data_IF_668214213169
#
_entry.id   IF_668214213169
#
_cell.length_a   1.000
_cell.length_b   1.000
_cell.length_c   1.000
_cell.angle_alpha   90.00
_cell.angle_beta   90.00
_cell.angle_gamma   90.00
#
_symmetry.space_group_name_H-M   'P 1'
#
loop_
_entity.id
_entity.type
_entity.pdbx_description
1 polymer ?
#
# COMPACT_ATOMS: atom_id res chain seq x y z
N UNK A 1 32.28 -10.90 -6.40
CA UNK A 1 31.46 -10.38 -7.93
C UNK A 1 29.84 -9.40 -7.23
N UNK A 2 29.61 -8.68 -7.38
CA UNK A 2 28.37 -7.83 -7.37
C UNK A 2 27.08 -8.56 -8.18
N UNK A 3 26.34 -9.24 -7.59
CA UNK A 3 25.17 -10.68 -9.02
C UNK A 3 24.29 -9.25 -9.20
N UNK A 4 24.21 -9.07 -10.34
CA UNK A 4 22.52 -8.26 -10.61
C UNK A 4 21.86 -8.65 -10.68
N UNK A 5 20.78 -8.68 -9.82
CA UNK A 5 19.23 -9.69 -9.31
C UNK A 5 18.32 -8.44 -9.96
N UNK A 6 18.60 -7.65 -11.06
CA UNK A 6 17.31 -7.27 -11.01
C UNK A 6 16.52 -7.82 -12.81
N UNK A 7 17.26 -8.88 -13.12
CA UNK A 7 16.73 -9.80 -14.20
C UNK A 7 16.09 -11.10 -13.30
N UNK A 8 16.64 -11.04 -12.06
CA UNK A 8 15.78 -12.84 -11.86
C UNK A 8 14.25 -12.55 -11.68
N UNK A 9 13.17 -13.73 -11.11
CA UNK A 9 12.26 -13.00 -10.82
C UNK A 9 11.80 -12.78 -9.91
N UNK A 10 10.68 -12.43 -9.22
CA UNK A 10 10.71 -12.05 -7.64
C UNK A 10 11.08 -13.01 -6.60
N UNK A 11 10.60 -14.33 -7.05
CA UNK A 11 10.80 -15.12 -6.00
C UNK A 11 11.69 -15.68 -5.33
N UNK A 12 12.89 -15.47 -6.48
CA UNK A 12 14.58 -16.07 -6.52
C UNK A 12 14.99 -14.73 -5.50
N UNK A 13 14.19 -13.44 -6.09
CA UNK A 13 15.27 -12.14 -5.00
C UNK A 13 14.30 -12.52 -3.68
N UNK A 14 13.55 -12.59 -3.47
CA UNK A 14 12.64 -12.68 -2.11
C UNK A 14 13.31 -14.20 -1.22
N UNK A 15 13.25 -15.01 -2.15
CA UNK A 15 14.03 -16.56 -1.41
C UNK A 15 15.64 -16.11 -0.91
N UNK A 16 16.27 -14.65 -1.99
CA UNK A 16 17.89 -14.67 -1.39
C UNK A 16 17.83 -13.66 -0.48
N UNK A 17 17.16 -12.91 -0.13
CA UNK A 17 16.62 -11.86 0.99
C UNK A 17 16.73 -12.53 2.24
N UNK A 18 15.68 -13.43 2.00
CA UNK A 18 15.91 -14.51 3.15
C UNK A 18 16.98 -15.13 3.60
N UNK A 19 17.31 -15.69 2.77
CA UNK A 19 18.90 -16.72 3.03
C UNK A 19 19.84 -15.35 3.65
N UNK A 20 20.16 -14.57 3.02
CA UNK A 20 21.61 -13.66 2.80
C UNK A 20 21.03 -12.58 3.54
N UNK A 21 19.90 -12.33 3.79
CA UNK A 21 20.07 -10.81 5.41
C UNK A 21 19.25 -11.48 6.21
N UNK A 22 17.83 -11.71 5.99
CA UNK A 22 17.25 -12.19 7.29
C UNK A 22 17.45 -13.57 8.05
N UNK A 23 18.28 -14.36 7.04
CA UNK A 23 18.13 -15.47 8.32
C UNK A 23 19.67 -15.60 9.56
N UNK A 24 20.80 -14.79 8.40
CA UNK A 24 22.40 -14.64 8.86
C UNK A 24 21.98 -13.45 10.49
N UNK A 25 21.21 -12.55 10.42
CA UNK A 25 20.82 -11.52 11.05
C UNK A 25 19.58 -12.21 12.58
N UNK A 26 18.93 -13.39 11.79
CA UNK A 26 18.25 -13.64 12.74
C UNK A 26 19.37 -14.68 14.13
N UNK A 27 20.33 -15.55 13.09
CA UNK A 27 21.08 -16.31 13.47
C UNK A 27 21.37 -15.68 14.57
N UNK A 28 22.98 -14.61 14.29
CA UNK A 28 23.52 -13.81 14.66
C UNK A 28 22.69 -13.14 16.08
N UNK A 29 21.59 -12.47 16.14
CA UNK A 29 20.72 -11.97 17.01
C UNK A 29 20.80 -12.80 18.35
N UNK A 30 20.02 -14.64 18.14
CA UNK A 30 20.31 -15.34 18.94
C UNK A 30 20.98 -16.06 19.53
N UNK A 31 22.55 -15.92 19.00
CA UNK A 31 23.79 -15.98 19.40
C UNK A 31 24.54 -14.69 20.21
N UNK A 32 23.95 -13.83 19.98
CA UNK A 32 24.25 -12.49 20.82
C UNK A 32 23.56 -12.32 22.28
N UNK A 33 21.93 -12.51 22.00
CA UNK A 33 21.05 -12.72 23.20
C UNK A 33 21.65 -13.70 24.24
N UNK A 34 22.23 -14.85 24.09
CA UNK A 34 22.17 -15.84 24.70
C UNK A 34 24.13 -15.59 24.95
N UNK A 35 24.62 -14.72 24.29
CA UNK A 35 26.16 -14.10 24.95
C UNK A 35 26.27 -13.62 26.03
N UNK A 36 27.39 -13.86 26.96
CA UNK A 36 27.65 -12.66 28.45
C UNK A 36 28.04 -11.74 28.07
N UNK A 37 28.79 -11.47 27.06
CA UNK A 37 29.48 -10.38 26.48
C UNK A 37 29.12 -9.83 25.19
N UNK A 38 27.79 -9.44 25.10
CA UNK A 38 27.61 -9.17 23.82
C UNK A 38 28.19 -8.23 22.92
N UNK A 39 28.88 -8.35 21.56
CA UNK A 39 29.76 -6.98 20.81
C UNK A 39 28.55 -6.27 20.34
N UNK A 40 26.98 -6.54 19.77
CA UNK A 40 26.45 -5.71 19.26
C UNK A 40 24.77 -5.87 20.06
N UNK A 41 24.57 -4.98 20.32
CA UNK A 41 22.98 -4.32 20.74
C UNK A 41 21.74 -4.16 19.92
N UNK A 42 20.76 -5.40 19.52
CA UNK A 42 19.96 -5.21 18.70
C UNK A 42 18.67 -4.77 19.19
N UNK A 43 18.50 -4.48 20.78
CA UNK A 43 17.57 -3.67 21.63
C UNK A 43 17.93 -2.36 21.37
N UNK A 44 18.78 -1.95 20.81
CA UNK A 44 18.96 -0.44 20.54
C UNK A 44 19.06 0.10 19.25
N UNK A 45 19.08 -1.12 18.30
CA UNK A 45 18.70 -0.37 16.72
C UNK A 45 17.29 0.81 16.77
N UNK A 46 17.78 1.63 16.61
CA UNK A 46 16.51 2.71 15.60
C UNK A 46 15.00 2.26 15.46
N UNK A 47 15.14 1.24 14.83
CA UNK A 47 14.28 0.50 13.87
C UNK A 47 14.34 -1.08 13.93
N UNK A 48 13.46 -2.25 13.53
CA UNK A 48 13.79 -3.14 13.76
C UNK A 48 13.26 -4.01 12.30
N UNK A 49 14.37 -4.69 11.91
CA UNK A 49 14.34 -5.43 10.47
C UNK A 49 13.61 -6.55 10.78
N UNK A 50 12.36 -6.63 9.52
CA UNK A 50 11.71 -7.68 8.99
C UNK A 50 11.34 -8.14 7.47
N UNK A 51 11.38 -9.08 7.31
CA UNK A 51 10.85 -9.19 5.45
C UNK A 51 9.50 -9.37 5.50
N UNK A 52 8.58 -8.56 4.40
CA UNK A 52 7.44 -8.10 4.29
C UNK A 52 7.03 -9.85 3.68
N UNK A 53 6.07 -10.55 4.68
CA UNK A 53 5.27 -11.75 3.64
C UNK A 53 4.57 -11.54 2.49
N UNK A 54 4.18 -12.29 1.40
CA UNK A 54 3.45 -12.32 0.39
C UNK A 54 2.81 -13.85 0.47
N UNK A 55 1.54 -13.40 0.14
CA UNK A 55 0.80 -14.55 -0.17
C UNK A 55 0.01 -15.01 -1.52
N UNK A 56 -0.36 -16.24 -1.54
CA UNK A 56 -0.72 -16.87 -2.80
C UNK A 56 -2.10 -15.83 -3.02
N UNK A 57 -2.84 -15.47 -4.55
CA UNK A 57 -4.06 -15.08 -4.72
C UNK A 57 -4.93 -15.51 -4.02
N UNK A 58 -5.61 -16.82 -3.85
CA UNK A 58 -6.78 -17.95 -3.03
C UNK A 58 -6.53 -17.50 -1.46
N UNK A 59 -5.91 -16.46 -1.21
CA UNK A 59 -5.68 -16.16 0.35
C UNK A 59 -6.02 -14.54 0.51
N UNK A 60 -5.99 -13.90 -0.51
CA UNK A 60 -6.41 -12.33 -0.36
C UNK A 60 -7.88 -12.43 0.14
N UNK A 61 -8.88 -12.86 0.45
CA UNK A 61 -9.95 -13.06 1.29
C UNK A 61 -9.88 -12.97 2.85
N UNK A 62 -9.06 -13.96 3.39
CA UNK A 62 -8.61 -14.01 4.20
C UNK A 62 -7.59 -12.85 5.06
N UNK A 63 -6.42 -12.38 4.48
CA UNK A 63 -5.70 -11.34 4.15
C UNK A 63 -7.04 -9.85 4.22
N UNK A 64 -7.79 -10.02 3.47
CA UNK A 64 -8.69 -8.31 3.80
C UNK A 64 -9.49 -8.39 5.30
N UNK A 65 -9.99 -9.70 5.19
CA UNK A 65 -10.72 -10.09 6.71
C UNK A 65 -10.38 -10.65 7.57
N UNK A 66 -9.33 -10.80 7.62
CA UNK A 66 -8.55 -11.34 9.18
C UNK A 66 -7.11 -10.80 9.38
N UNK A 67 -6.35 -11.08 8.60
CA UNK A 67 -4.91 -10.79 8.78
C UNK A 67 -4.74 -9.25 8.70
N UNK A 68 -5.23 -8.14 7.83
CA UNK A 68 -5.34 -7.09 7.90
C UNK A 68 -5.72 -5.90 9.07
N UNK A 69 -6.67 -6.38 9.87
CA UNK A 69 -7.63 -5.92 10.65
C UNK A 69 -7.11 -6.11 11.71
N UNK A 70 -6.10 -7.24 11.86
CA UNK A 70 -4.91 -7.48 12.86
C UNK A 70 -3.97 -6.77 13.06
N UNK A 71 -3.06 -5.69 12.06
CA UNK A 71 -2.23 -5.17 11.84
C UNK A 71 -2.39 -4.38 12.82
N UNK A 72 -0.87 -4.06 13.61
CA UNK A 72 -0.82 -3.55 14.57
C UNK A 72 -0.66 -1.59 13.69
N UNK A 73 -0.60 -1.41 12.60
CA UNK A 73 -0.60 -0.15 11.66
C UNK A 73 -1.69 -0.38 10.57
N UNK A 74 -1.58 1.14 10.07
CA UNK A 74 -2.79 0.72 8.95
C UNK A 74 -2.45 0.23 7.36
N UNK A 75 -3.79 -0.03 7.37
CA UNK A 75 -3.29 -0.80 5.67
C UNK A 75 -4.67 0.27 5.04
N UNK A 76 -3.71 0.26 3.46
CA UNK A 76 -4.76 0.50 2.48
C UNK A 76 -5.27 0.17 1.82
N UNK A 77 -4.61 -1.69 1.60
CA UNK A 77 -5.31 -2.29 0.15
C UNK A 77 -4.47 -3.04 0.32
N UNK A 78 -4.09 -3.79 -0.77
CA UNK A 78 -3.74 -4.62 -1.83
C UNK A 78 -2.44 -4.01 -2.58
N UNK A 79 -2.00 -4.73 -2.38
CA UNK A 79 -0.07 -4.87 -3.76
C UNK A 79 -0.30 -6.31 -4.46
N UNK A 80 -0.29 -6.21 -5.60
CA UNK A 80 -0.17 -7.66 -6.35
C UNK A 80 1.20 -7.67 -7.14
N UNK A 81 2.04 -8.32 -6.91
CA UNK A 81 3.70 -8.68 -7.38
C UNK A 81 3.42 -9.91 -8.18
N UNK A 82 4.11 -9.27 -9.11
CA UNK A 82 3.96 -10.75 -10.16
C UNK A 82 5.06 -11.80 -10.00
N UNK A 83 4.99 -13.13 -9.76
CA UNK A 83 5.75 -14.03 -8.94
C UNK A 83 6.87 -14.09 -9.86
N UNK A 84 6.91 -14.22 -11.12
CA UNK A 84 8.09 -15.09 -12.47
C UNK A 84 8.37 -12.93 -12.64
N UNK A 85 7.89 -12.20 -12.46
CA UNK A 85 8.79 -10.86 -12.91
C UNK A 85 10.06 -10.42 -12.47
N UNK A 86 10.74 -10.28 -13.14
CA UNK A 86 11.99 -9.58 -13.02
C UNK A 86 11.51 -8.10 -12.52
N UNK A 87 12.68 -7.19 -11.69
CA UNK A 87 12.57 -5.68 -11.29
C UNK A 87 12.59 -5.49 -12.39
N UNK A 88 11.54 -4.07 -12.27
CA UNK A 88 11.66 -2.76 -13.05
C UNK A 88 11.85 -1.71 -12.37
N UNK A 89 12.67 -0.49 -12.84
CA UNK A 89 12.86 0.24 -12.33
C UNK A 89 12.09 1.52 -12.58
N UNK A 90 11.49 2.52 -11.79
CA UNK A 90 10.44 3.07 -11.72
C UNK A 90 9.02 2.45 -12.37
N UNK A 91 7.99 2.66 -12.98
CA UNK A 91 6.66 2.60 -13.46
C UNK A 91 6.61 1.24 -13.75
N UNK A 92 6.38 0.41 -13.00
CA UNK A 92 5.69 -0.73 -13.64
C UNK A 92 4.91 -1.26 -13.88
N UNK A 93 4.09 -1.71 -15.19
CA UNK A 93 2.73 -2.04 -15.11
C UNK A 93 1.71 -2.80 -14.58
N UNK A 94 3.33 -4.20 -14.68
CA UNK A 94 2.72 -5.52 -13.63
C UNK A 94 2.32 -5.02 -12.61
N UNK A 95 2.79 -4.10 -11.48
CA UNK A 95 3.03 -4.30 -10.33
C UNK A 95 1.69 -3.42 -9.78
N UNK A 96 0.82 -4.07 -9.32
CA UNK A 96 -0.40 -3.58 -9.20
C UNK A 96 -0.93 -3.24 -7.77
N UNK A 97 -1.62 -2.21 -7.51
CA UNK A 97 -1.73 -1.77 -6.53
C UNK A 97 -3.32 -1.58 -6.58
N UNK A 98 -4.44 -1.72 -5.40
CA UNK A 98 -6.11 -2.40 -5.13
C UNK A 98 -5.77 -0.94 -3.85
N UNK A 99 -6.75 -0.82 -3.57
CA UNK A 99 -7.17 0.72 -2.75
C UNK A 99 -8.26 0.63 -2.35
N UNK A 100 -8.82 0.21 -1.21
CA UNK A 100 -10.15 0.69 -1.04
C UNK A 100 -10.52 2.17 -1.78
N UNK A 101 -11.80 2.27 -1.83
CA UNK A 101 -12.32 2.95 -2.58
C UNK A 101 -12.54 4.43 -1.69
N UNK A 102 -12.86 4.64 -0.46
CA UNK A 102 -12.92 5.54 0.37
C UNK A 102 -11.60 6.08 0.66
N UNK A 103 -10.27 5.22 0.66
CA UNK A 103 -9.10 5.65 0.79
C UNK A 103 -8.72 6.33 -0.60
N UNK A 104 -9.22 6.45 -1.31
CA UNK A 104 -8.31 7.32 -2.26
C UNK A 104 -8.64 8.63 -1.86
N UNK A 105 -7.84 9.15 -1.80
CA UNK A 105 -7.45 10.81 -1.69
C UNK A 105 -6.33 11.63 -2.47
N UNK A 106 -6.93 12.79 -2.68
CA UNK A 106 -6.59 13.57 -3.36
C UNK A 106 -5.53 14.77 -2.19
N UNK A 107 -4.59 15.62 -2.22
CA UNK A 107 -4.14 16.48 -1.47
C UNK A 107 -4.32 17.90 -1.86
N UNK A 108 -5.45 18.51 -1.68
CA UNK A 108 -5.42 19.52 -2.30
C UNK A 108 -5.03 21.14 -1.65
N UNK A 109 -4.94 21.98 -1.83
CA UNK A 109 -4.77 23.54 -0.92
C UNK A 109 -5.79 24.49 -1.09
N UNK A 110 -6.66 24.46 0.27
CA UNK A 110 -7.72 24.71 0.74
C UNK A 110 -7.50 26.64 0.87
N UNK A 111 -8.82 27.03 0.24
CA UNK A 111 -8.46 28.53 0.62
C UNK A 111 -10.42 29.01 0.74
N UNK A 112 -10.71 29.73 1.38
CA UNK A 112 -11.65 30.61 1.47
C UNK A 112 -11.66 31.91 1.41
N UNK A 113 -12.29 32.25 0.64
CA UNK A 113 -12.52 33.55 -0.22
C UNK A 113 -13.42 34.69 0.19
N UNK A 114 -13.44 36.20 0.69
CA UNK A 114 -14.25 36.94 1.08
C UNK A 114 -15.86 36.68 1.05
N UNK A 115 -16.02 36.30 0.55
CA UNK A 115 -17.49 35.46 0.05
C UNK A 115 -17.96 34.16 0.83
N UNK A 116 -16.86 33.87 1.71
CA UNK A 116 -17.05 32.65 2.49
C UNK A 116 -17.51 31.04 1.55
N UNK A 117 -16.44 31.59 -0.09
CA UNK A 117 -16.52 30.58 -0.82
C UNK A 117 -15.20 29.66 -0.79
N UNK A 118 -15.56 28.58 -0.97
CA UNK A 118 -14.83 27.25 -0.51
C UNK A 118 -14.14 26.86 -2.14
N UNK A 119 -12.71 27.13 -2.04
CA UNK A 119 -11.50 26.88 -3.54
C UNK A 119 -10.35 25.70 -3.22
N UNK A 120 -10.67 25.12 -3.78
CA UNK A 120 -9.79 24.09 -4.21
C UNK A 120 -8.63 23.82 -4.92
N UNK A 121 -7.42 24.06 -4.76
CA UNK A 121 -6.23 24.04 -5.49
C UNK A 121 -5.53 22.91 -5.83
N UNK A 122 -4.93 22.47 -7.07
CA UNK A 122 -3.79 21.73 -7.71
C UNK A 122 -2.94 21.96 -7.97
N UNK A 123 -1.72 21.63 -7.88
CA UNK A 123 -0.55 22.08 -9.01
C UNK A 123 -0.89 21.86 -10.59
N UNK A 124 -0.48 22.16 -11.68
CA UNK A 124 -0.30 22.02 -12.64
C UNK A 124 0.96 23.14 -13.01
N UNK A 125 1.91 21.92 -13.36
CA UNK A 125 3.70 22.67 -13.95
C UNK A 125 3.83 23.94 -12.90
N UNK A 126 3.85 23.93 -11.65
CA UNK A 126 3.89 24.38 -10.61
C UNK A 126 3.27 25.81 -10.23
N UNK A 127 2.03 26.09 -11.15
CA UNK A 127 0.84 27.10 -11.12
C UNK A 127 0.15 26.02 -10.25
N UNK A 128 -0.59 27.76 -9.40
CA UNK A 128 -2.11 26.87 -8.42
C UNK A 128 -3.29 27.00 -10.04
N UNK A 129 -3.91 25.63 -9.73
CA UNK A 129 -5.29 25.51 -10.91
C UNK A 129 -6.35 25.24 -9.93
N UNK A 130 -6.90 26.33 -10.25
CA UNK A 130 -8.62 26.26 -9.36
C UNK A 130 -9.35 24.81 -9.82
N UNK A 131 -10.19 24.15 -9.10
CA UNK A 131 -11.17 23.63 -9.22
C UNK A 131 -12.93 23.88 -9.31
N UNK A 132 -12.87 24.27 -10.08
CA UNK A 132 -14.40 24.71 -10.32
C UNK A 132 -15.26 23.93 -9.45
N UNK A 133 -16.45 24.08 -8.76
CA UNK A 133 -17.85 23.78 -8.48
C UNK A 133 -18.00 22.50 -7.70
N UNK A 134 -16.39 22.43 -6.81
CA UNK A 134 -16.23 21.38 -5.51
C UNK A 134 -16.36 21.77 -4.21
N UNK A 135 -16.63 21.61 -3.78
CA UNK A 135 -16.59 21.94 -2.26
C UNK A 135 -16.51 21.13 -1.18
N UNK A 136 -15.85 20.97 0.18
CA UNK A 136 -15.49 20.23 1.31
C UNK A 136 -16.19 20.02 2.38
N UNK A 137 -16.70 18.93 2.78
CA UNK A 137 -17.22 18.72 3.88
C UNK A 137 -16.21 18.38 5.08
N UNK A 138 -16.04 19.21 6.26
CA UNK A 138 -15.56 18.75 7.49
C UNK A 138 -16.77 17.98 8.06
N UNK A 139 -16.40 16.48 8.28
CA UNK A 139 -16.72 15.81 9.48
C UNK A 139 -17.35 15.93 10.70
N UNK A 140 -15.93 16.22 11.10
CA UNK A 140 -16.32 17.11 12.58
C UNK A 140 -16.68 18.13 12.89
N UNK A 141 -16.94 18.68 12.27
CA UNK A 141 -18.03 20.01 12.19
C UNK A 141 -17.27 21.62 12.70
N UNK A 142 -16.34 21.09 12.13
CA UNK A 142 -15.24 22.08 11.80
C UNK A 142 -15.53 23.48 10.85
N UNK A 143 -15.36 24.63 11.30
CA UNK A 143 -15.07 25.57 10.39
C UNK A 143 -14.56 25.36 9.31
N UNK A 144 -14.73 25.40 8.27
CA UNK A 144 -13.84 25.51 6.88
C UNK A 144 -12.93 26.62 6.95
N UNK A 145 -13.10 27.62 7.79
CA UNK A 145 -11.78 28.81 7.35
C UNK A 145 -10.99 28.93 8.14
N UNK A 146 -10.89 27.96 9.67
CA UNK A 146 -9.74 27.57 10.17
C UNK A 146 -8.56 26.27 9.16
N UNK A 147 -8.89 26.20 8.01
CA UNK A 147 -8.09 24.99 7.32
C UNK A 147 -7.54 26.36 5.91
N UNK A 148 -8.28 27.53 5.59
CA UNK A 148 -8.04 28.41 4.72
C UNK A 148 -6.21 28.34 4.57
N UNK A 149 -5.73 28.24 3.25
CA UNK A 149 -4.26 28.66 3.05
C UNK A 149 -3.48 27.21 3.50
N UNK A 150 -4.28 26.14 3.90
CA UNK A 150 -3.98 24.56 4.55
C UNK A 150 -3.78 23.46 2.89
N UNK A 151 -2.90 22.78 3.40
CA UNK A 151 -3.27 21.55 2.27
C UNK A 151 -3.94 20.43 3.45
N UNK A 152 -4.56 20.18 2.65
CA UNK A 152 -5.93 19.35 3.54
C UNK A 152 -5.81 17.73 2.43
N UNK A 153 -5.75 16.78 2.88
CA UNK A 153 -5.82 15.47 1.81
C UNK A 153 -7.36 15.10 2.27
N UNK A 154 -8.32 14.84 0.70
CA UNK A 154 -9.34 14.82 0.94
C UNK A 154 -9.69 13.40 0.39
N UNK A 155 -10.87 12.78 0.57
CA UNK A 155 -11.36 11.37 0.23
C UNK A 155 -12.66 11.67 -0.90
N UNK A 156 -13.32 11.49 -1.82
CA UNK A 156 -14.31 11.29 -2.57
C UNK A 156 -15.36 10.61 -1.98
N UNK A 157 -16.51 11.28 -2.09
CA UNK A 157 -17.75 10.63 -1.16
C UNK A 157 -18.63 10.37 -2.35
N UNK A 158 -18.89 9.36 -3.51
CA UNK A 158 -19.54 8.98 -4.28
C UNK A 158 -20.85 9.23 -4.24
N UNK A 159 -21.55 9.10 -2.99
CA UNK A 159 -23.26 8.74 -3.03
C UNK A 159 -23.81 10.72 -2.89
N UNK A 160 -23.13 11.25 -1.91
CA UNK A 160 -23.03 12.66 -1.47
C UNK A 160 -22.03 13.42 -2.67
N UNK A 161 -21.31 12.99 -3.87
CA UNK A 161 -21.10 13.30 -5.14
C UNK A 161 -20.04 15.16 -4.41
N UNK A 162 -19.15 15.02 -2.56
CA UNK A 162 -18.50 15.76 -2.57
C UNK A 162 -17.02 15.58 -1.97
N UNK A 163 -16.01 15.96 -1.77
CA UNK A 163 -15.18 16.19 -1.05
C UNK A 163 -15.09 16.13 0.31
N UNK A 164 -14.69 15.16 1.07
CA UNK A 164 -14.74 15.01 2.42
C UNK A 164 -13.06 14.88 2.83
N UNK A 165 -12.87 16.13 3.59
CA UNK A 165 -11.86 16.71 4.35
C UNK A 165 -11.33 15.22 5.33
N UNK A 166 -10.36 14.75 4.97
CA UNK A 166 -9.77 13.19 5.74
C UNK A 166 -8.48 14.33 7.02
N UNK A 167 -7.77 14.76 6.57
CA UNK A 167 -6.93 15.57 7.31
C UNK A 167 -5.85 16.55 6.92
N UNK A 168 -5.27 17.63 7.81
CA UNK A 168 -4.14 18.47 7.42
C UNK A 168 -3.30 17.68 7.19
N UNK A 169 -2.36 18.17 5.90
CA UNK A 169 -0.70 17.41 5.56
C UNK A 169 0.15 18.65 6.25
N UNK A 170 -0.02 18.53 7.19
CA UNK A 170 1.27 19.56 7.63
C UNK A 170 3.15 19.13 6.81
N UNK A 171 2.99 17.47 6.46
CA UNK A 171 3.64 17.26 6.07
C UNK A 171 4.28 17.79 4.77
N UNK A 172 3.48 18.84 3.99
CA UNK A 172 3.70 19.03 2.60
C UNK A 172 3.36 20.05 2.18
N UNK A 173 4.43 20.85 1.37
CA UNK A 173 4.53 22.31 0.66
C UNK A 173 3.43 22.97 -0.51
N UNK A 174 3.09 22.05 -1.26
CA UNK A 174 2.76 21.74 -2.05
C UNK A 174 1.03 20.73 -2.09
N UNK A 175 0.09 20.90 -2.86
CA UNK A 175 -1.04 20.23 -3.32
C UNK A 175 -0.39 19.05 -4.04
N UNK A 176 -1.42 18.24 -4.23
CA UNK A 176 -1.00 17.09 -6.08
C UNK A 176 -1.04 17.71 -6.91
N UNK A 177 0.08 17.53 -8.28
CA UNK A 177 0.06 17.65 -9.34
C UNK A 177 -1.42 16.81 -9.91
N UNK A 178 -1.88 17.96 -11.15
CA UNK A 178 -3.04 17.54 -12.00
C UNK A 178 -3.46 16.35 -12.18
N UNK A 179 -2.23 16.08 -12.90
CA UNK A 179 -1.83 14.37 -13.36
C UNK A 179 -2.13 13.45 -12.06
N UNK A 180 -1.95 13.07 -11.17
CA UNK A 180 -2.04 12.63 -10.05
C UNK A 180 -3.62 12.81 -9.52
N UNK A 181 -4.23 14.27 -9.50
CA UNK A 181 -5.69 14.08 -9.43
C UNK A 181 -6.21 13.36 -10.45
N UNK A 182 -5.98 13.54 -11.65
CA UNK A 182 -6.88 12.44 -13.00
C UNK A 182 -6.51 10.85 -12.55
N UNK A 183 -5.60 10.53 -12.17
CA UNK A 183 -5.03 9.50 -11.80
C UNK A 183 -6.04 8.93 -10.96
N UNK A 184 -6.20 9.51 -9.73
CA UNK A 184 -7.10 9.08 -8.70
C UNK A 184 -8.46 9.06 -8.96
N UNK A 185 -8.85 10.35 -9.72
CA UNK A 185 -10.26 10.17 -10.49
C UNK A 185 -10.88 8.92 -11.56
N UNK A 186 -9.56 8.74 -12.18
CA UNK A 186 -10.10 7.52 -13.24
C UNK A 186 -10.17 6.34 -12.08
N UNK A 187 -9.34 6.04 -11.11
CA UNK A 187 -9.45 4.94 -10.19
C UNK A 187 -10.94 5.09 -9.24
N UNK A 188 -11.17 6.20 -9.09
CA UNK A 188 -12.63 6.38 -7.94
C UNK A 188 -13.59 6.00 -9.35
N UNK A 189 -13.43 6.76 -10.19
CA UNK A 189 -14.91 6.22 -11.40
C UNK A 189 -14.43 4.52 -11.74
N UNK A 190 -13.52 3.75 -12.05
CA UNK A 190 -13.31 2.50 -12.16
C UNK A 190 -13.90 1.62 -10.96
N UNK A 191 -13.90 2.36 -9.59
CA UNK A 191 -14.96 1.61 -8.70
C UNK A 191 -14.81 0.20 -7.97
N UNK A 192 -13.22 -0.39 -8.17
CA UNK A 192 -13.15 -1.51 -7.87
C UNK A 192 -13.46 -1.83 -6.63
N UNK A 193 -14.43 -2.16 -6.17
CA UNK A 193 -14.79 -2.67 -4.73
C UNK A 193 -13.81 -3.92 -4.75
N UNK A 194 -14.31 -4.05 -2.86
CA UNK A 194 -13.63 -5.17 -2.24
C UNK A 194 -14.29 -6.69 -3.42
N UNK A 195 -15.85 -6.76 -2.68
CA UNK A 195 -16.57 -7.86 -3.48
C UNK A 195 -16.13 -8.05 -5.15
N UNK A 196 -16.17 -6.74 -6.10
CA UNK A 196 -15.29 -7.26 -7.48
C UNK A 196 -14.09 -7.53 -7.32
N UNK A 197 -13.24 -7.38 -6.65
CA UNK A 197 -11.81 -7.59 -6.71
C UNK A 197 -11.83 -9.22 -6.62
N UNK A 198 -12.75 -9.38 -4.93
CA UNK A 198 -13.26 -11.02 -4.44
C UNK A 198 -13.08 -12.16 -5.97
N UNK A 199 -14.02 -11.34 -6.49
CA UNK A 199 -14.98 -12.21 -7.51
C UNK A 199 -14.02 -12.18 -8.94
N UNK A 200 -13.24 -11.67 -9.35
CA UNK A 200 -12.34 -11.43 -9.80
C UNK A 200 -10.93 -12.46 -9.67
N UNK A 201 -10.45 -12.09 -8.68
CA UNK A 201 -9.99 -13.18 -7.90
C UNK A 201 -10.31 -14.80 -8.40
N UNK A 202 -11.38 -14.93 -7.90
CA UNK A 202 -12.01 -16.47 -7.64
C UNK A 202 -12.28 -17.07 -8.99
N UNK A 203 -12.27 -16.23 -10.35
CA UNK A 203 -12.22 -16.38 -11.39
C UNK A 203 -10.66 -17.03 -11.69
N UNK A 204 -9.92 -16.11 -11.50
CA UNK A 204 -8.36 -16.05 -12.00
C UNK A 204 -7.71 -17.51 -11.58
N UNK A 205 -8.29 -17.59 -9.92
CA UNK A 205 -7.07 -19.39 -9.09
C UNK A 205 -7.92 -19.78 -9.86
N UNK A 206 -8.92 -20.61 -10.79
CA UNK A 206 -9.48 -21.41 -11.15
C UNK A 206 -8.57 -21.73 -12.77
N UNK A 207 -7.78 -20.75 -13.42
CA UNK A 207 -6.84 -20.58 -14.74
C UNK A 207 -6.17 -21.73 -14.10
N UNK A 208 -5.58 -22.42 -15.28
CA UNK A 208 -4.81 -23.79 -15.00
C UNK A 208 -3.55 -23.29 -14.52
N UNK A 209 -3.11 -22.31 -15.02
CA UNK A 209 -1.58 -21.45 -14.73
C UNK A 209 -1.51 -21.65 -12.88
N UNK A 210 -2.84 -20.78 -12.78
CA UNK A 210 -2.60 -20.66 -11.35
C UNK A 210 -3.04 -22.14 -10.11
N UNK A 211 -4.02 -22.57 -10.85
CA UNK A 211 -4.00 -23.99 -10.01
C UNK A 211 -3.50 -24.90 -9.97
N UNK A 212 -2.25 -25.31 -11.31
CA UNK A 212 -0.70 -26.02 -11.05
C UNK A 212 -0.34 -25.37 -9.46
N UNK A 213 -0.19 -23.88 -9.69
CA UNK A 213 1.19 -23.64 -8.38
C UNK A 213 0.17 -23.26 -7.05
N UNK A 214 -0.98 -23.38 -7.01
CA UNK A 214 -1.66 -23.27 -5.69
C UNK A 214 -1.50 -24.69 -5.10
N UNK A 215 -1.51 -25.99 -5.81
CA UNK A 215 -1.40 -27.78 -5.73
C UNK A 215 -0.03 -27.91 -5.38
N UNK A 216 1.06 -26.88 -6.26
CA UNK A 216 2.97 -27.72 -5.84
C UNK A 216 2.62 -26.95 -4.35
N UNK A 217 2.39 -25.72 -4.04
CA UNK A 217 2.56 -24.86 -2.97
C UNK A 217 1.76 -25.37 -1.80
N UNK A 218 0.58 -25.47 -1.30
CA UNK A 218 0.06 -27.12 -0.63
C UNK A 218 0.77 -28.17 -0.68
N UNK A 219 1.21 -29.01 -1.50
CA UNK A 219 2.18 -30.19 -0.88
C UNK A 219 3.20 -29.72 -0.48
N UNK A 220 3.79 -28.55 -0.46
CA UNK A 220 5.12 -28.05 -0.06
C UNK A 220 5.03 -27.70 1.16
N UNK A 221 3.74 -27.41 1.80
CA UNK A 221 3.40 -26.60 3.32
C UNK A 221 2.59 -28.04 3.76
N UNK A 222 2.03 -29.12 3.79
CA UNK A 222 1.90 -30.42 3.89
C UNK A 222 3.43 -30.99 4.42
N UNK A 223 4.41 -31.22 3.43
CA UNK A 223 5.67 -31.45 3.76
C UNK A 223 6.60 -30.90 4.59
N UNK A 224 6.53 -29.72 4.56
CA UNK A 224 6.99 -28.87 5.88
C UNK A 224 6.05 -29.12 6.94
N UNK A 225 5.07 -28.95 7.05
CA UNK A 225 4.14 -29.20 8.45
C UNK A 225 4.39 -30.31 8.86
N UNK A 226 4.71 -31.48 8.57
CA UNK A 226 5.28 -32.86 8.65
C UNK A 226 6.31 -32.93 8.88
N UNK A 227 7.61 -32.52 8.75
CA UNK A 227 8.73 -32.35 8.73
C UNK A 227 8.94 -31.88 10.90
N UNK A 228 8.23 -30.82 10.22
CA UNK A 228 8.17 -30.14 11.92
C UNK A 228 6.96 -30.58 13.31
N UNK A 229 6.41 -31.62 12.80
CA UNK A 229 5.86 -32.63 13.56
C UNK A 229 6.42 -33.81 13.55
N UNK A 230 7.75 -34.42 13.37
CA UNK A 230 9.22 -35.06 13.69
C UNK A 230 10.09 -34.66 14.70
#
# INVERSE_FOLDING_TARGET
MIQNLLQRPFYERWKMLEKEVIEPRNYERHHIYQSRNPYYRYDLEPFRVRRKDFWLLSTVTKLLKEFIPKLSHDADGLIFQGWDDPYVPRTHEGLLKWKYPELNSVDFLFEVDADDRQLLYLNERGKKKLMEGNTVVFKDGSDPSSFSGKIIECSWDSDEQVWVCMRVRTDKSTPNEFNTYRKVMRSIKDNITEDILLNEINEIIRLPMYADRIRNDSKAHQHTASARRR
#
